data_IF_054796444214
#
_entry.id   IF_054796444214
#
_cell.length_a   1.000
_cell.length_b   1.000
_cell.length_c   1.000
_cell.angle_alpha   90.00
_cell.angle_beta   90.00
_cell.angle_gamma   90.00
#
_symmetry.space_group_name_H-M   'P 1'
#
loop_
_entity.id
_entity.type
_entity.pdbx_description
1 polymer ?
#
# COMPACT_ATOMS: atom_id res chain seq x y z
N UNK A 1 -27.91 -14.32 31.35
CA UNK A 1 -27.29 -13.78 29.79
C UNK A 1 -27.80 -12.44 29.71
N UNK A 2 -26.98 -11.94 29.88
CA UNK A 2 -27.05 -9.93 29.71
C UNK A 2 -26.13 -9.80 28.50
N UNK A 3 -27.06 -9.18 27.28
CA UNK A 3 -26.12 -8.87 26.54
C UNK A 3 -25.43 -7.58 26.49
N UNK A 4 -23.99 -7.89 26.59
CA UNK A 4 -23.14 -6.88 27.11
C UNK A 4 -23.19 -6.47 25.22
N UNK A 5 -23.50 -4.67 25.52
CA UNK A 5 -23.49 -4.54 23.95
C UNK A 5 -22.02 -4.64 23.36
N UNK A 6 -21.91 -4.34 21.91
CA UNK A 6 -20.41 -4.71 21.31
C UNK A 6 -19.75 -3.78 21.52
N UNK A 7 -20.13 -2.44 22.20
CA UNK A 7 -19.09 -1.55 22.77
C UNK A 7 -19.38 -0.87 24.43
N UNK A 8 -19.10 -1.59 24.90
CA UNK A 8 -19.09 -1.03 25.95
C UNK A 8 -17.48 0.19 26.61
N UNK A 9 -18.11 1.39 26.39
CA UNK A 9 -17.18 2.28 27.32
C UNK A 9 -16.13 2.73 25.78
N UNK A 10 -16.97 3.37 24.65
CA UNK A 10 -16.33 4.25 23.79
C UNK A 10 -16.06 5.68 23.98
N UNK A 11 -16.20 6.56 25.55
CA UNK A 11 -15.80 7.76 25.76
C UNK A 11 -14.67 7.89 25.72
N UNK A 12 -14.32 6.97 27.21
CA UNK A 12 -13.01 6.81 27.50
C UNK A 12 -11.59 6.50 26.77
N UNK A 13 -11.99 5.34 25.59
CA UNK A 13 -10.49 5.18 25.54
C UNK A 13 -10.47 5.98 23.65
N UNK A 14 -11.26 7.40 23.74
CA UNK A 14 -11.37 7.77 22.59
C UNK A 14 -9.86 8.18 22.26
N UNK A 15 -9.20 8.81 23.08
CA UNK A 15 -8.06 9.01 23.06
C UNK A 15 -6.93 8.35 22.20
N UNK A 16 -7.00 7.02 23.02
CA UNK A 16 -6.48 5.46 22.90
C UNK A 16 -6.68 5.18 21.38
N UNK A 17 -8.13 4.98 20.92
CA UNK A 17 -8.18 4.86 19.84
C UNK A 17 -7.61 5.59 18.64
N UNK A 18 -7.45 6.89 19.37
CA UNK A 18 -6.96 7.62 18.18
C UNK A 18 -5.66 8.18 17.87
N UNK A 19 -4.60 7.33 18.95
CA UNK A 19 -3.04 7.04 18.52
C UNK A 19 -3.28 6.05 18.31
N UNK A 20 -3.74 4.55 18.45
CA UNK A 20 -3.95 3.40 17.34
C UNK A 20 -3.89 3.50 15.74
N UNK A 21 -5.01 4.71 15.44
CA UNK A 21 -5.51 4.58 14.39
C UNK A 21 -4.62 5.55 13.66
N UNK A 22 -3.28 6.75 14.42
CA UNK A 22 -2.62 7.00 14.00
C UNK A 22 -1.32 6.44 13.44
N UNK A 23 -1.04 5.28 14.40
CA UNK A 23 0.02 4.75 14.50
C UNK A 23 0.14 3.83 13.04
N UNK A 24 -1.24 3.07 13.08
CA UNK A 24 -1.39 2.17 12.09
C UNK A 24 -1.67 3.15 10.78
N UNK A 25 -2.20 4.12 10.45
CA UNK A 25 -1.60 4.69 9.47
C UNK A 25 -0.66 5.30 8.75
N UNK A 26 -0.24 5.98 9.85
CA UNK A 26 1.95 6.14 9.54
C UNK A 26 2.48 5.19 9.29
N UNK A 27 2.41 3.98 10.00
CA UNK A 27 3.09 2.71 9.40
C UNK A 27 2.79 2.36 7.77
N UNK A 28 1.11 2.40 7.42
CA UNK A 28 0.65 1.83 6.29
C UNK A 28 1.74 2.60 5.11
N UNK A 29 0.88 4.34 5.23
CA UNK A 29 1.11 4.87 4.25
C UNK A 29 2.53 5.21 4.10
N UNK A 30 3.23 5.20 5.10
CA UNK A 30 5.08 5.65 4.97
C UNK A 30 5.11 4.56 4.18
N UNK A 31 5.01 2.98 4.15
CA UNK A 31 5.62 1.93 3.64
C UNK A 31 5.14 2.36 2.52
N UNK A 32 4.22 2.00 2.03
CA UNK A 32 3.36 2.75 0.64
C UNK A 32 4.38 3.70 0.16
N UNK A 33 4.33 5.08 0.52
CA UNK A 33 5.72 6.21 -0.12
C UNK A 33 6.82 6.14 -0.10
N UNK A 34 7.33 5.39 0.79
CA UNK A 34 8.90 4.57 0.56
C UNK A 34 8.90 3.58 -0.84
N UNK A 35 7.86 1.85 -1.04
CA UNK A 35 7.40 1.50 -2.08
C UNK A 35 7.46 1.97 -2.96
N UNK A 36 6.48 3.61 -3.16
CA UNK A 36 6.41 4.04 -4.82
C UNK A 36 7.78 4.62 -4.87
N UNK A 37 8.29 5.51 -3.86
CA UNK A 37 9.59 6.07 -4.29
C UNK A 37 10.97 4.86 -5.06
N UNK A 38 10.66 3.90 -4.44
CA UNK A 38 11.66 2.90 -4.86
C UNK A 38 10.95 2.35 -6.24
N UNK A 39 9.57 2.21 -6.04
CA UNK A 39 9.04 1.12 -7.31
C UNK A 39 9.40 2.52 -8.37
N UNK A 40 9.07 3.55 -8.30
CA UNK A 40 9.32 4.56 -9.82
C UNK A 40 10.54 4.01 -10.57
N UNK A 41 11.56 3.70 -9.90
CA UNK A 41 12.74 4.53 -10.74
C UNK A 41 13.34 2.90 -10.98
N UNK A 42 12.49 1.83 -10.16
CA UNK A 42 12.71 0.32 -10.74
C UNK A 42 11.62 0.16 -11.99
N UNK A 43 10.81 0.51 -12.01
CA UNK A 43 9.37 0.55 -13.22
C UNK A 43 10.39 1.01 -14.45
N UNK A 44 10.80 2.52 -14.57
CA UNK A 44 11.14 3.08 -15.12
C UNK A 44 12.16 2.18 -16.30
N UNK A 45 13.26 1.11 -15.20
CA UNK A 45 14.31 0.79 -15.88
C UNK A 45 13.94 -0.35 -16.32
N UNK A 46 12.45 -0.97 -16.09
CA UNK A 46 12.07 -2.29 -16.86
C UNK A 46 11.61 -1.70 -17.33
N UNK A 47 11.03 -0.62 -17.98
CA UNK A 47 9.79 -0.48 -19.03
C UNK A 47 11.50 -0.15 -20.01
N UNK A 48 12.51 0.58 -19.94
CA UNK A 48 13.69 1.15 -20.73
C UNK A 48 14.56 -0.45 -21.04
N UNK A 49 14.37 -1.34 -20.59
CA UNK A 49 15.21 -2.37 -20.51
C UNK A 49 13.98 -4.16 -20.27
N UNK A 50 13.37 -4.33 -21.24
CA UNK A 50 11.82 -5.20 -20.99
C UNK A 50 12.58 -6.83 -21.06
N UNK A 51 13.82 -6.67 -21.06
CA UNK A 51 14.41 -8.24 -20.65
C UNK A 51 14.36 -8.25 -19.34
N UNK A 52 14.28 -7.35 -18.43
CA UNK A 52 14.99 -7.45 -16.81
C UNK A 52 13.84 -7.43 -16.11
N UNK A 53 12.81 -7.15 -17.00
CA UNK A 53 11.15 -6.98 -16.31
C UNK A 53 10.72 -8.52 -15.70
N UNK A 54 10.73 -9.86 -16.26
CA UNK A 54 10.55 -10.74 -15.76
C UNK A 54 10.99 -11.27 -14.47
N UNK A 55 12.65 -10.98 -14.44
CA UNK A 55 13.91 -11.48 -13.51
C UNK A 55 13.43 -10.73 -12.39
N UNK A 56 13.06 -9.21 -12.47
CA UNK A 56 12.15 -8.32 -11.57
C UNK A 56 10.89 -8.37 -10.72
N UNK A 57 10.22 -9.25 -11.66
CA UNK A 57 8.94 -9.60 -11.25
C UNK A 57 8.83 -10.49 -9.98
N UNK A 58 9.84 -12.13 -10.93
CA UNK A 58 10.31 -12.95 -10.33
C UNK A 58 10.87 -12.30 -8.64
N UNK A 59 11.83 -11.66 -8.54
CA UNK A 59 12.51 -11.67 -7.52
C UNK A 59 11.63 -11.44 -6.45
N UNK A 60 11.07 -9.94 -7.16
CA UNK A 60 9.54 -9.58 -6.22
C UNK A 60 8.77 -10.26 -5.63
N UNK A 61 8.11 -11.43 -6.99
CA UNK A 61 7.18 -12.13 -5.88
C UNK A 61 7.36 -13.23 -5.27
N UNK A 62 8.87 -13.78 -5.36
CA UNK A 62 9.70 -14.58 -4.27
C UNK A 62 10.03 -13.67 -3.14
N UNK A 63 10.08 -12.27 -2.81
CA UNK A 63 10.02 -11.77 -1.76
C UNK A 63 8.54 -11.48 -0.84
N UNK A 64 7.22 -11.08 -2.07
CA UNK A 64 6.88 -11.03 -1.70
C UNK A 64 6.02 -12.44 -0.87
N UNK A 65 6.63 -13.30 -1.11
CA UNK A 65 5.94 -14.75 -0.49
C UNK A 65 6.93 -15.19 0.97
N UNK A 66 7.90 -14.22 1.79
CA UNK A 66 7.95 -14.52 2.62
C UNK A 66 6.94 -14.25 3.34
N UNK A 67 7.18 -15.09 4.83
CA UNK A 67 6.42 -14.61 5.65
C UNK A 67 6.63 -12.93 6.47
N UNK A 68 6.08 -11.92 6.40
CA UNK A 68 5.99 -10.68 6.74
C UNK A 68 6.34 -10.76 8.95
N UNK A 69 6.28 -11.65 9.06
CA UNK A 69 6.58 -11.96 10.81
C UNK A 69 7.67 -12.28 10.81
N UNK A 70 8.86 -12.91 9.72
CA UNK A 70 10.18 -13.70 9.68
C UNK A 70 10.81 -12.56 9.60
N UNK A 71 10.13 -11.28 8.38
CA UNK A 71 10.91 -10.47 8.18
C UNK A 71 10.80 -8.86 8.91
N UNK A 72 10.47 -9.09 10.01
CA UNK A 72 9.97 -7.91 11.44
C UNK A 72 11.16 -8.66 12.35
N UNK A 73 10.63 -10.14 12.09
CA UNK A 73 12.01 -10.50 13.77
C UNK A 73 13.21 -10.56 13.61
N UNK A 74 14.05 -10.46 11.83
CA UNK A 74 15.05 -10.52 10.84
C UNK A 74 15.56 -8.75 10.82
N UNK A 75 15.03 -7.96 11.22
CA UNK A 75 15.38 -7.07 11.06
C UNK A 75 15.07 -5.88 13.11
N UNK A 76 14.46 -6.53 14.36
CA UNK A 76 14.64 -6.63 14.74
C UNK A 76 15.82 -6.17 15.92
N UNK A 77 17.10 -7.06 15.60
CA UNK A 77 18.30 -6.83 15.56
C UNK A 77 19.15 -5.84 15.55
N UNK A 78 18.89 -4.97 14.10
CA UNK A 78 19.21 -3.98 13.39
C UNK A 78 18.70 -2.49 13.92
N UNK A 79 17.06 -2.90 13.78
CA UNK A 79 16.13 -1.53 14.18
C UNK A 79 15.29 -1.39 15.08
N UNK A 80 15.76 -2.34 16.24
CA UNK A 80 15.00 -2.62 17.02
C UNK A 80 13.76 -2.98 17.56
N UNK A 81 12.78 -2.77 18.21
CA UNK A 81 11.37 -2.73 19.02
C UNK A 81 10.79 -1.78 18.25
N UNK A 82 10.79 -0.99 16.53
CA UNK A 82 10.63 0.60 16.47
C UNK A 82 9.44 0.30 15.16
N UNK A 83 8.91 1.03 14.88
CA UNK A 83 7.85 1.46 13.26
C UNK A 83 8.89 1.49 12.43
N UNK A 84 9.93 1.47 12.55
CA UNK A 84 10.74 1.55 11.57
C UNK A 84 11.00 -0.28 11.01
N UNK A 85 10.63 -1.40 11.76
CA UNK A 85 10.90 -2.43 11.89
C UNK A 85 9.83 -2.76 10.97
N UNK A 86 8.70 -2.30 10.96
CA UNK A 86 7.30 -2.49 10.18
C UNK A 86 7.61 -2.13 8.89
N UNK A 87 7.82 -1.26 8.71
CA UNK A 87 7.67 0.37 7.55
C UNK A 87 8.63 -0.79 6.68
N UNK A 88 10.00 -0.91 6.78
CA UNK A 88 11.18 -1.23 5.93
C UNK A 88 9.84 -2.45 4.92
N UNK A 89 10.13 -3.72 5.45
CA UNK A 89 9.16 -5.24 5.11
C UNK A 89 8.52 -4.60 3.83
N UNK A 90 7.16 -3.74 4.84
CA UNK A 90 6.24 -3.11 4.29
C UNK A 90 6.41 -2.17 3.01
N UNK A 91 7.62 -2.11 2.91
CA UNK A 91 7.77 -0.75 1.92
C UNK A 91 8.19 -1.80 0.41
N UNK A 92 8.88 -2.62 0.68
CA UNK A 92 9.73 -3.80 -0.01
C UNK A 92 8.42 -4.30 -0.25
N UNK A 93 7.32 -4.87 0.53
CA UNK A 93 6.26 -5.67 -0.20
C UNK A 93 5.31 -4.99 -1.35
N UNK A 94 5.40 -3.41 -0.73
CA UNK A 94 4.61 -3.15 -1.60
C UNK A 94 5.34 -2.62 -3.25
N UNK A 95 6.64 -2.87 -3.11
CA UNK A 95 7.26 -3.01 -4.68
C UNK A 95 6.39 -3.74 -5.70
N UNK A 96 6.10 -4.92 -5.21
CA UNK A 96 4.84 -6.44 -5.51
C UNK A 96 3.98 -5.98 -6.14
N UNK A 97 3.75 -4.93 -5.88
CA UNK A 97 1.50 -4.24 -6.67
C UNK A 97 2.18 -3.19 -7.28
N UNK A 98 3.20 -2.22 -6.92
CA UNK A 98 3.42 -0.77 -7.64
C UNK A 98 4.58 -1.39 -9.26
N UNK A 99 5.17 -2.22 -9.05
CA UNK A 99 6.17 -2.01 -10.35
C UNK A 99 5.13 -2.91 -11.02
N UNK A 100 4.70 -3.73 -11.24
CA UNK A 100 3.61 -4.18 -12.47
C UNK A 100 2.98 -2.88 -12.63
N UNK A 101 2.23 -2.71 -12.21
CA UNK A 101 0.86 -1.69 -12.28
C UNK A 101 1.58 -0.55 -13.10
N UNK A 102 3.28 0.16 -12.60
CA UNK A 102 3.22 1.04 -13.45
C UNK A 102 4.31 0.76 -14.58
N UNK A 103 4.61 -0.20 -14.80
CA UNK A 103 4.88 -1.23 -16.20
C UNK A 103 4.07 -1.02 -17.15
N UNK A 104 3.23 -1.72 -16.58
CA UNK A 104 2.43 -2.64 -17.89
C UNK A 104 1.27 -0.67 -17.71
N UNK A 105 1.20 0.10 -16.58
CA UNK A 105 0.29 1.45 -17.09
C UNK A 105 1.29 2.27 -18.33
N UNK A 106 2.60 2.11 -18.09
CA UNK A 106 3.33 3.01 -19.17
C UNK A 106 3.23 2.07 -20.74
N UNK A 107 3.57 1.03 -20.34
CA UNK A 107 3.49 -0.12 -21.67
C UNK A 107 2.28 -0.26 -22.49
N UNK A 108 1.21 -0.01 -21.41
CA UNK A 108 -0.28 0.04 -22.36
C UNK A 108 -0.42 1.42 -22.92
N UNK A 109 0.22 2.77 -22.93
CA UNK A 109 -0.16 3.65 -23.74
C UNK A 109 -0.04 3.71 -25.58
N UNK A 110 -1.22 3.53 -26.17
CA UNK A 110 -1.44 3.36 -27.67
C UNK A 110 0.34 3.93 -28.25
N UNK A 111 0.65 3.10 -29.37
CA UNK A 111 1.80 4.06 -29.90
C UNK A 111 1.50 5.13 -31.14
N UNK A 112 -0.09 5.15 -31.32
CA UNK A 112 -0.64 6.75 -31.89
C UNK A 112 0.46 7.76 -30.73
N UNK A 113 -0.35 7.55 -29.97
CA UNK A 113 -0.16 8.51 -28.77
C UNK A 113 1.44 8.91 -28.48
N UNK A 114 1.98 8.17 -28.45
CA UNK A 114 3.82 8.14 -28.37
C UNK A 114 4.25 8.71 -29.88
N UNK A 115 3.63 8.24 -30.84
CA UNK A 115 4.08 9.00 -32.28
C UNK A 115 3.80 10.38 -32.57
N UNK A 116 2.52 10.85 -32.01
CA UNK A 116 2.23 12.47 -31.64
C UNK A 116 2.83 13.01 -30.76
N UNK A 117 3.63 12.61 -29.76
CA UNK A 117 3.97 13.64 -28.87
C UNK A 117 5.90 13.70 -29.45
N UNK A 118 5.94 12.45 -30.33
CA UNK A 118 7.37 12.72 -30.86
C UNK A 118 6.89 14.05 -31.94
N UNK A 119 6.07 13.71 -32.94
CA UNK A 119 5.69 14.70 -34.16
C UNK A 119 5.45 16.04 -33.50
N UNK A 120 5.38 16.60 -31.91
CA UNK A 120 5.15 17.66 -31.38
C UNK A 120 6.58 18.14 -31.04
N UNK A 121 7.73 16.74 -31.12
CA UNK A 121 9.02 17.56 -30.85
C UNK A 121 9.55 16.97 -29.30
N UNK A 122 8.35 16.51 -28.69
CA UNK A 122 8.63 15.87 -27.20
C UNK A 122 10.13 14.98 -27.30
N UNK A 123 11.38 15.30 -26.18
CA UNK A 123 12.23 14.48 -26.00
C UNK A 123 11.39 13.30 -25.78
N UNK A 124 12.55 12.50 -24.91
CA UNK A 124 12.15 11.30 -24.62
C UNK A 124 11.82 11.43 -22.82
N UNK A 125 12.53 12.33 -22.05
CA UNK A 125 12.45 12.60 -20.74
C UNK A 125 10.49 13.40 -20.54
N UNK A 126 10.46 14.09 -21.56
CA UNK A 126 9.64 15.03 -21.36
C UNK A 126 8.92 14.45 -22.00
N UNK A 127 8.63 13.53 -23.07
CA UNK A 127 7.65 12.59 -23.10
C UNK A 127 6.82 12.18 -21.96
N UNK A 128 8.22 11.16 -21.66
CA UNK A 128 8.36 10.69 -19.86
C UNK A 128 6.72 11.29 -19.19
N UNK A 129 7.30 12.30 -18.31
CA UNK A 129 6.63 13.45 -17.25
C UNK A 129 5.59 13.94 -18.20
N UNK A 130 5.33 14.32 -19.22
CA UNK A 130 4.49 14.82 -19.75
C UNK A 130 3.26 14.29 -20.44
N UNK A 131 3.30 13.04 -20.67
CA UNK A 131 2.51 12.06 -21.54
C UNK A 131 2.32 11.17 -21.10
N UNK A 132 3.33 10.34 -20.58
CA UNK A 132 3.71 8.74 -20.62
C UNK A 132 3.04 8.63 -18.86
N UNK A 133 3.83 9.44 -18.40
CA UNK A 133 3.60 9.32 -16.96
C UNK A 133 1.99 9.31 -16.32
N UNK A 134 1.65 10.93 -16.72
CA UNK A 134 -0.19 11.33 -17.04
C UNK A 134 -1.12 10.08 -17.19
N UNK A 135 -0.77 9.43 -18.51
CA UNK A 135 -1.64 8.53 -18.87
C UNK A 135 -1.60 7.21 -18.31
N UNK A 136 -0.95 7.19 -17.70
CA UNK A 136 -0.26 5.97 -16.55
C UNK A 136 -0.54 6.06 -15.08
N UNK A 137 -1.43 7.40 -14.62
CA UNK A 137 -2.18 7.63 -13.15
C UNK A 137 -2.75 6.57 -12.95
N UNK A 138 -3.86 6.42 -13.83
CA UNK A 138 -4.78 4.93 -13.82
C UNK A 138 -4.66 3.66 -12.79
N UNK A 139 -3.36 3.23 -13.78
CA UNK A 139 -2.87 1.58 -13.13
C UNK A 139 -2.19 1.90 -11.97
N UNK A 140 -1.09 3.25 -11.79
CA UNK A 140 -0.41 3.01 -10.47
C UNK A 140 -1.04 3.53 -9.40
N UNK A 141 -2.54 4.52 -9.88
CA UNK A 141 -3.79 4.28 -8.95
C UNK A 141 -3.95 3.51 -8.22
N UNK A 142 -3.91 2.06 -9.07
CA UNK A 142 -5.00 0.70 -8.99
C UNK A 142 -3.84 0.04 -8.07
N UNK A 143 -2.69 0.20 -8.63
CA UNK A 143 -1.34 -0.35 -7.67
C UNK A 143 -1.15 -0.11 -6.39
N UNK A 144 -1.05 1.52 -6.34
CA UNK A 144 -1.22 2.28 -4.78
C UNK A 144 -2.51 1.36 -3.92
N UNK A 145 -3.69 1.75 -4.55
CA UNK A 145 -5.03 0.79 -3.65
C UNK A 145 -4.84 -0.22 -3.01
N UNK A 146 -4.31 -1.02 -4.07
CA UNK A 146 -3.63 -1.80 -3.52
C UNK A 146 -2.42 -2.55 -2.73
N UNK A 147 -1.61 -1.73 -2.88
CA UNK A 147 -0.62 -1.64 -2.02
C UNK A 147 -0.89 -1.31 -0.29
N UNK A 148 -1.91 -0.07 -0.48
CA UNK A 148 -2.62 1.20 0.70
C UNK A 148 -3.39 -0.19 1.38
N UNK A 149 -3.90 -1.19 1.29
CA UNK A 149 -5.04 -1.83 1.73
C UNK A 149 -4.69 -2.82 2.66
N UNK A 150 -3.51 -3.74 1.44
CA UNK A 150 -2.66 -4.18 1.95
C UNK A 150 -1.29 -4.51 3.31
N UNK A 151 -1.37 -2.99 2.90
CA UNK A 151 -0.13 -2.71 3.96
C UNK A 151 -1.01 -2.29 5.41
N UNK A 152 -2.54 -1.78 5.50
CA UNK A 152 -3.19 -1.58 6.65
C UNK A 152 -3.68 -2.71 7.27
N UNK A 153 -3.94 -4.00 6.28
CA UNK A 153 -3.62 -5.01 7.44
C UNK A 153 -2.39 -5.60 7.83
N UNK A 154 -1.86 -5.73 7.39
CA UNK A 154 -0.44 -6.28 7.69
C UNK A 154 0.35 -5.43 9.01
N UNK A 155 0.13 -4.18 8.65
CA UNK A 155 0.69 -3.69 10.08
C UNK A 155 0.40 -4.08 11.29
N UNK A 156 -1.24 -4.83 11.10
CA UNK A 156 -1.40 -5.19 12.37
C UNK A 156 -0.35 -7.04 12.76
N UNK A 157 0.45 -7.20 11.85
CA UNK A 157 1.08 -8.34 12.27
C UNK A 157 2.89 -7.92 13.18
N UNK A 158 2.84 -7.26 12.70
CA UNK A 158 3.67 -6.01 13.95
C UNK A 158 3.43 -6.37 15.14
N UNK A 159 2.35 -6.72 15.44
CA UNK A 159 1.68 -6.74 17.18
C UNK A 159 2.59 -7.70 18.14
N UNK A 160 3.47 -8.88 16.55
CA UNK A 160 4.23 -10.01 17.45
C UNK A 160 5.58 -9.43 17.83
N UNK A 161 6.06 -8.39 17.53
CA UNK A 161 7.00 -7.42 18.07
C UNK A 161 6.79 -6.81 18.82
N UNK A 162 5.43 -5.84 19.19
CA UNK A 162 5.12 -5.15 19.99
C UNK A 162 4.87 -3.90 19.15
N UNK A 163 4.50 -3.72 17.83
CA UNK A 163 4.43 -2.36 17.10
C UNK A 163 3.59 -2.88 16.11
N UNK A 164 2.30 -3.60 16.23
CA UNK A 164 1.26 -3.59 15.81
C UNK A 164 0.12 -2.73 15.65
N UNK A 165 -0.05 -1.41 16.47
CA UNK A 165 -1.17 -1.12 16.26
C UNK A 165 -2.56 -1.88 17.09
N UNK A 166 -3.60 -1.57 16.04
CA UNK A 166 -4.39 -2.47 15.90
C UNK A 166 -4.20 -3.94 16.08
N UNK A 167 -3.24 -4.31 16.09
CA UNK A 167 -2.83 -5.76 16.18
C UNK A 167 -2.73 -6.10 17.51
N UNK A 168 -2.35 -5.06 18.17
CA UNK A 168 -2.90 -5.11 19.92
C UNK A 168 -3.92 -5.96 20.59
N UNK A 169 -5.22 -5.70 19.50
CA UNK A 169 -6.57 -5.95 20.02
C UNK A 169 -6.37 -7.66 19.72
N UNK A 170 -5.41 -8.47 18.90
CA UNK A 170 -5.98 -10.05 18.27
C UNK A 170 -4.97 -10.46 19.17
N UNK A 171 -3.77 -10.21 20.25
CA UNK A 171 -2.99 -10.74 21.12
C UNK A 171 -3.81 -10.55 22.04
N UNK A 172 -4.47 -9.55 22.78
CA UNK A 172 -5.61 -8.93 23.90
C UNK A 172 -6.73 -10.26 23.60
N UNK A 173 -7.50 -10.66 22.54
CA UNK A 173 -7.83 -11.15 22.24
C UNK A 173 -7.62 -12.81 22.47
N UNK A 174 -6.64 -13.41 22.27
CA UNK A 174 -6.04 -14.75 22.40
C UNK A 174 -5.96 -15.04 23.91
N UNK A 175 -5.23 -13.56 24.35
CA UNK A 175 -4.80 -13.83 25.45
C UNK A 175 -5.82 -13.90 26.70
N UNK A 176 -6.92 -13.36 26.75
CA UNK A 176 -7.71 -12.89 27.31
C UNK A 176 -9.22 -14.03 27.00
N UNK A 177 -9.06 -14.96 26.25
CA UNK A 177 -9.86 -15.43 25.67
C UNK A 177 -11.35 -15.06 24.92
N UNK A 178 -10.90 -13.76 24.68
CA UNK A 178 -12.16 -12.84 24.05
C UNK A 178 -12.54 -12.05 22.76
N UNK A 179 -13.21 -13.25 21.89
CA UNK A 179 -13.78 -13.02 20.46
C UNK A 179 -13.81 -11.63 20.21
N UNK A 180 -14.58 -11.02 21.17
CA UNK A 180 -15.76 -9.61 20.43
C UNK A 180 -13.58 -8.45 20.58
N UNK A 181 -12.98 -8.60 21.36
CA UNK A 181 -12.12 -7.95 21.05
C UNK A 181 -11.37 -8.13 19.49
N UNK A 182 -10.98 -9.42 18.84
CA UNK A 182 -10.51 -9.68 17.89
C UNK A 182 -11.79 -8.95 16.76
N UNK A 183 -13.12 -9.52 16.51
CA UNK A 183 -13.74 -9.07 15.75
C UNK A 183 -14.15 -7.53 15.87
N UNK A 184 -13.60 -6.55 16.59
CA UNK A 184 -13.31 -5.53 16.57
C UNK A 184 -12.00 -4.79 15.73
N UNK A 185 -11.40 -5.16 16.45
CA UNK A 185 -10.12 -5.52 15.39
C UNK A 185 -10.00 -5.21 13.86
N UNK A 186 -10.34 -6.50 13.65
CA UNK A 186 -11.45 -6.50 12.14
C UNK A 186 -12.35 -5.37 12.04
N UNK A 187 -12.68 -5.46 12.54
CA UNK A 187 -14.07 -4.31 11.51
C UNK A 187 -13.21 -3.06 11.57
N UNK A 188 -12.44 -2.55 12.61
CA UNK A 188 -11.82 -1.32 12.36
C UNK A 188 -10.53 -1.37 11.72
N UNK A 189 -9.68 -1.96 11.36
CA UNK A 189 -9.08 -2.54 10.26
C UNK A 189 -9.63 -2.18 9.04
N UNK A 190 -10.43 -3.12 8.93
CA UNK A 190 -11.40 -3.18 7.37
C UNK A 190 -11.86 -1.76 7.36
N UNK A 191 -12.71 -0.87 7.87
CA UNK A 191 -13.14 0.16 8.05
C UNK A 191 -11.92 1.07 7.33
N UNK A 192 -10.55 1.80 8.49
CA UNK A 192 -9.48 1.48 7.71
C UNK A 192 -9.20 1.56 6.30
N UNK A 193 -8.86 0.55 6.16
CA UNK A 193 -8.38 0.06 4.65
C UNK A 193 -9.25 0.43 3.50
N UNK A 194 -11.05 0.56 3.87
CA UNK A 194 -12.16 0.95 2.71
C UNK A 194 -11.83 2.79 2.83
N UNK A 195 -11.66 3.35 3.75
CA UNK A 195 -11.76 4.73 4.33
C UNK A 195 -10.18 5.16 3.11
N UNK A 196 -8.90 4.39 3.05
CA UNK A 196 -8.03 4.61 2.91
C UNK A 196 -8.42 4.50 1.10
N UNK A 197 -8.88 3.39 0.73
CA UNK A 197 -9.33 3.00 -0.33
C UNK A 197 -9.98 3.69 -1.22
N UNK A 198 -11.11 4.34 -0.06
CA UNK A 198 -12.09 5.52 -1.23
C UNK A 198 -11.64 6.66 -1.31
N UNK A 199 -10.47 7.21 -0.43
CA UNK A 199 -9.67 8.31 -0.62
C UNK A 199 -8.82 8.38 -1.72
N UNK A 200 -8.31 7.40 -2.33
CA UNK A 200 -7.69 6.98 -3.37
C UNK A 200 -8.34 7.00 -4.38
N UNK A 201 -9.53 6.46 -4.64
CA UNK A 201 -10.66 6.33 -5.40
C UNK A 201 -11.18 7.92 -6.01
N UNK A 202 -10.93 8.45 -4.71
CA UNK A 202 -11.66 10.20 -5.09
C UNK A 202 -10.54 10.90 -5.64
N UNK A 203 -9.52 10.85 -5.27
CA UNK A 203 -7.55 11.54 -5.64
C UNK A 203 -7.47 10.70 -7.32
N UNK A 204 -7.74 9.34 -7.50
CA UNK A 204 -7.86 8.96 -8.87
C UNK A 204 -8.69 9.89 -9.66
N UNK A 205 -10.04 10.23 -9.34
CA UNK A 205 -10.95 10.57 -10.38
C UNK A 205 -10.47 12.25 -10.26
N UNK A 206 -10.07 13.18 -9.22
CA UNK A 206 -9.68 14.44 -9.17
C UNK A 206 -8.10 14.63 -10.28
N UNK A 207 -7.62 13.24 -9.95
CA UNK A 207 -6.52 13.58 -10.81
C UNK A 207 -6.61 12.80 -12.69
N UNK A 208 -7.69 12.32 -13.08
CA UNK A 208 -7.59 12.04 -13.98
C UNK A 208 -8.95 12.40 -14.98
N UNK A 209 -9.36 13.22 -14.61
CA UNK A 209 -10.70 14.02 -15.15
C UNK A 209 -10.82 13.32 -16.58
N UNK A 210 -9.90 13.19 -17.11
CA UNK A 210 -10.08 13.01 -19.08
C UNK A 210 -10.84 11.20 -19.40
N UNK A 211 -10.49 11.01 -18.30
CA UNK A 211 -11.17 9.16 -18.14
C UNK A 211 -12.54 9.40 -17.49
N UNK A 212 -13.04 10.37 -17.25
CA UNK A 212 -14.71 10.41 -17.60
C UNK A 212 -15.56 9.83 -18.93
N UNK A 213 -15.08 10.45 -20.04
CA UNK A 213 -15.52 10.18 -21.21
C UNK A 213 -15.33 9.28 -22.13
N UNK A 214 -15.27 7.76 -21.35
CA UNK A 214 -14.64 6.60 -21.77
C UNK A 214 -15.93 5.69 -21.13
N UNK A 215 -16.86 6.51 -20.91
CA UNK A 215 -17.94 5.37 -20.05
C UNK A 215 -19.14 5.80 -20.19
N UNK A 216 -19.48 6.50 -21.53
CA UNK A 216 -20.80 7.09 -21.52
C UNK A 216 -20.99 6.51 -23.07
#
# INVERSE_FOLDING_TARGET
>A
MRSAGLFPHIPSYLGTYGSLIQQQLTMALLSVLFGLIAALPIALLCVRYPKIYPAVVGLLTVIYSLPSIALFVLLVPSTGLTQTTVIIPLSVYSLAALVPNIVEGIRGIPEDVRLAAVAMGYTGARRLVAVDLPLAVPPIMAGLRVATVGNVSMVSVGTVIGVGAFGALFTAAAQLSRSDLAVTGIVVIVALALACDLLLVVAQRLLTPWNKRRSA
#
